data_IF_455733733301
#
_entry.id   IF_455733733301
#
_cell.length_a   1.000
_cell.length_b   1.000
_cell.length_c   1.000
_cell.angle_alpha   90.00
_cell.angle_beta   90.00
_cell.angle_gamma   90.00
#
_symmetry.space_group_name_H-M   'P 1'
#
loop_
_entity.id
_entity.type
_entity.pdbx_description
1 polymer ?
#
# COMPACT_ATOMS: atom_id res chain seq x y z
N UNK A 1 0.17 5.01 11.08
CA UNK A 1 0.59 4.98 12.56
C UNK A 1 1.99 4.00 12.79
N UNK A 2 3.20 4.27 12.75
CA UNK A 2 4.28 3.74 12.64
C UNK A 2 4.21 2.70 14.18
N UNK A 3 4.07 1.96 14.47
CA UNK A 3 3.58 1.08 15.52
C UNK A 3 4.21 -0.11 15.85
N UNK A 4 4.12 -1.10 14.76
CA UNK A 4 4.38 -2.32 14.71
C UNK A 4 5.38 -3.00 13.72
N UNK A 5 6.36 -1.96 13.23
CA UNK A 5 6.85 -2.25 12.49
C UNK A 5 6.71 -2.70 10.88
N UNK A 6 5.40 -2.59 10.39
CA UNK A 6 4.87 -2.48 9.36
C UNK A 6 4.47 -0.90 8.98
N UNK A 7 4.32 -0.53 7.80
CA UNK A 7 4.41 0.36 6.80
C UNK A 7 3.38 0.40 6.00
N UNK A 8 2.83 1.34 5.71
CA UNK A 8 1.23 1.10 5.04
C UNK A 8 1.40 2.29 4.10
N UNK A 9 0.53 1.58 2.82
CA UNK A 9 1.27 2.96 1.53
C UNK A 9 -0.34 2.61 0.32
N UNK A 10 -0.54 3.83 0.41
CA UNK A 10 -1.12 3.78 -0.85
C UNK A 10 -0.86 3.85 -2.18
N UNK A 11 -0.93 2.73 -3.05
CA UNK A 11 0.11 2.35 -4.18
C UNK A 11 -0.71 2.18 -5.66
N UNK A 12 -0.26 3.61 -6.41
CA UNK A 12 -0.92 3.40 -7.65
C UNK A 12 -0.25 2.82 -8.97
N UNK A 13 -1.30 1.83 -8.92
CA UNK A 13 -1.14 0.71 -10.01
C UNK A 13 -0.35 1.25 -11.57
N UNK A 14 0.83 1.17 -12.26
CA UNK A 14 1.28 1.82 -13.55
C UNK A 14 1.02 3.43 -13.37
N UNK A 15 1.27 4.26 -12.32
CA UNK A 15 1.58 5.25 -11.90
C UNK A 15 0.01 6.26 -11.99
N UNK A 16 -1.43 5.13 -12.47
CA UNK A 16 -2.88 5.65 -12.54
C UNK A 16 -3.31 5.69 -11.09
N UNK A 17 -3.45 7.19 -10.22
CA UNK A 17 -3.92 7.65 -9.25
C UNK A 17 -5.67 7.23 -9.25
N UNK A 18 -6.25 6.93 -10.00
CA UNK A 18 -7.82 6.51 -10.39
C UNK A 18 -7.46 4.96 -10.04
N UNK A 19 -6.32 4.25 -10.08
CA UNK A 19 -5.92 3.06 -9.51
C UNK A 19 -5.39 2.94 -8.87
N UNK A 20 -5.80 2.75 -7.29
CA UNK A 20 -4.81 2.13 -5.78
C UNK A 20 -5.05 1.40 -5.46
N UNK A 21 -4.29 0.52 -5.07
CA UNK A 21 -4.38 -0.43 -3.70
C UNK A 21 -3.96 0.07 -2.76
N UNK A 22 -4.37 -0.71 -1.16
CA UNK A 22 -3.88 -0.45 -0.22
C UNK A 22 -3.01 -1.52 -0.13
N UNK A 23 -1.56 -1.24 1.11
CA UNK A 23 -0.52 -1.92 0.60
C UNK A 23 -0.38 -2.06 2.05
N UNK A 24 0.50 -3.31 2.68
CA UNK A 24 0.85 -3.53 3.89
C UNK A 24 2.24 -4.17 3.57
N UNK A 25 3.23 -3.83 4.23
CA UNK A 25 4.42 -4.73 4.51
C UNK A 25 5.60 -4.50 5.62
N UNK A 26 6.27 -5.36 5.95
CA UNK A 26 7.29 -5.23 7.53
C UNK A 26 8.27 -4.32 6.50
N UNK A 27 8.43 -3.16 7.67
CA UNK A 27 9.87 -2.09 7.34
C UNK A 27 11.03 -2.97 6.93
N UNK A 28 11.43 -4.17 7.36
CA UNK A 28 12.47 -5.02 6.95
C UNK A 28 12.64 -5.20 5.85
N UNK A 29 11.88 -5.82 5.09
CA UNK A 29 11.76 -5.77 3.35
C UNK A 29 12.05 -4.79 2.77
N UNK A 30 12.58 -3.80 3.13
CA UNK A 30 12.72 -2.42 2.33
C UNK A 30 14.85 -2.25 3.08
N UNK A 31 15.40 -1.99 1.99
CA UNK A 31 16.90 -1.72 2.56
C UNK A 31 16.95 -0.12 2.78
N UNK A 32 16.04 0.65 2.06
CA UNK A 32 15.52 2.15 2.57
C UNK A 32 14.34 2.53 2.14
N UNK A 33 13.96 3.92 2.20
CA UNK A 33 12.56 4.37 2.73
C UNK A 33 12.22 4.50 1.53
N UNK A 34 11.25 3.93 1.27
CA UNK A 34 9.75 4.67 0.26
C UNK A 34 9.37 5.82 0.53
N UNK A 35 9.33 6.59 -0.99
CA UNK A 35 9.15 8.00 -0.68
C UNK A 35 8.05 8.47 -1.68
N UNK A 36 7.18 9.42 -1.50
CA UNK A 36 6.18 10.25 -2.49
C UNK A 36 7.14 10.08 -3.91
N UNK A 37 6.39 9.66 -5.10
CA UNK A 37 6.84 9.49 -6.34
C UNK A 37 8.10 8.60 -6.68
N UNK A 38 8.15 7.58 -5.52
CA UNK A 38 8.96 6.38 -6.13
C UNK A 38 8.29 5.35 -7.09
N UNK A 39 8.83 4.27 -8.27
CA UNK A 39 8.83 3.73 -8.81
C UNK A 39 9.17 2.34 -8.05
N UNK A 40 8.48 1.70 -7.95
CA UNK A 40 8.45 -0.07 -7.12
C UNK A 40 8.24 -0.76 -7.87
N UNK A 41 8.56 -2.47 -7.60
CA UNK A 41 7.63 -3.28 -8.33
C UNK A 41 7.15 -3.88 -6.74
N UNK A 42 6.43 -4.12 -6.17
CA UNK A 42 5.47 -5.01 -5.11
C UNK A 42 5.46 -6.35 -5.84
N UNK A 43 5.73 -7.38 -4.50
CA UNK A 43 5.12 -8.77 -4.64
C UNK A 43 4.71 -9.05 -3.22
N UNK A 44 3.30 -10.12 -3.51
CA UNK A 44 2.46 -10.36 -2.12
C UNK A 44 0.88 -10.88 -2.32
N UNK A 45 0.45 -11.30 -1.39
CA UNK A 45 -0.86 -11.55 -1.69
C UNK A 45 -2.04 -10.82 -1.54
N UNK A 46 -3.24 -10.97 -2.44
CA UNK A 46 -4.46 -10.38 -2.00
C UNK A 46 -4.92 -10.38 -0.30
N UNK A 47 -5.02 -9.23 0.10
CA UNK A 47 -5.76 -9.65 1.17
C UNK A 47 -7.52 -9.33 1.09
N UNK A 48 -7.83 -9.50 -0.42
CA UNK A 48 -9.27 -8.83 -0.74
C UNK A 48 -9.50 -7.74 -0.86
N UNK A 49 -10.62 -7.35 -0.37
CA UNK A 49 -11.24 -5.46 -0.08
C UNK A 49 -11.59 -5.46 1.15
N UNK A 50 -11.07 -3.88 1.34
CA UNK A 50 -10.98 -3.15 2.76
C UNK A 50 -11.98 -1.63 2.00
N UNK A 51 -12.76 -1.77 3.18
CA UNK A 51 -13.64 -0.39 3.55
C UNK A 51 -13.32 0.63 4.28
N UNK A 52 -13.02 1.98 4.02
CA UNK A 52 -12.97 2.54 5.09
C UNK A 52 -13.47 3.85 5.10
N UNK A 53 -13.54 4.86 5.72
CA UNK A 53 -14.39 5.95 5.81
C UNK A 53 -13.61 7.03 5.40
N UNK A 54 -14.19 7.83 4.54
CA UNK A 54 -13.55 9.02 4.38
C UNK A 54 -13.69 9.98 5.00
N UNK A 55 -12.92 11.13 4.79
CA UNK A 55 -13.03 12.26 5.55
C UNK A 55 -14.26 12.97 5.37
N UNK A 56 -14.70 12.78 4.17
CA UNK A 56 -16.44 13.38 3.65
C UNK A 56 -17.43 12.63 3.99
N UNK A 57 -17.29 11.31 4.87
CA UNK A 57 -18.44 10.70 5.24
C UNK A 57 -18.69 9.75 4.13
N UNK A 58 -18.10 9.22 3.40
CA UNK A 58 -18.35 8.01 1.83
C UNK A 58 -17.60 7.19 2.68
N UNK A 59 -17.89 5.87 2.44
CA UNK A 59 -17.22 4.64 2.24
C UNK A 59 -17.02 4.32 0.94
N UNK A 60 -15.27 4.29 1.24
CA UNK A 60 -14.29 3.88 -0.01
C UNK A 60 -13.79 2.29 0.21
N UNK A 61 -14.36 1.26 -1.02
CA UNK A 61 -13.86 0.17 -0.92
C UNK A 61 -12.46 -0.12 -1.64
N UNK A 62 -11.58 -0.63 -1.69
CA UNK A 62 -10.56 -0.52 -2.80
C UNK A 62 -9.92 -2.18 -2.29
N UNK A 63 -9.05 -2.47 -3.34
CA UNK A 63 -8.34 -3.55 -2.98
C UNK A 63 -7.14 -3.59 -2.08
N UNK A 64 -6.90 -4.46 -1.21
CA UNK A 64 -6.01 -5.06 -0.40
C UNK A 64 -4.57 -6.01 -0.40
N UNK A 65 -3.53 -5.65 -0.34
CA UNK A 65 -2.25 -6.34 -0.59
C UNK A 65 -1.54 -6.19 0.79
N UNK A 66 -1.20 -7.39 1.19
CA UNK A 66 0.10 -7.90 2.12
C UNK A 66 1.30 -8.35 0.78
N UNK A 67 2.38 -7.44 1.09
CA UNK A 67 3.88 -7.30 0.32
C UNK A 67 4.62 -8.47 0.95
N UNK A 68 5.34 -9.21 0.32
CA UNK A 68 6.16 -9.94 0.83
C UNK A 68 7.77 -9.54 0.51
N UNK A 69 7.88 -9.11 -0.60
CA UNK A 69 8.57 -8.18 -1.73
C UNK A 69 8.38 -7.11 -2.44
N UNK A 70 9.52 -6.72 -2.14
CA UNK A 70 9.79 -4.93 -2.97
C UNK A 70 11.01 -5.10 -3.94
N UNK A 71 11.17 -4.06 -4.99
CA UNK A 71 12.06 -4.41 -5.73
C UNK A 71 12.12 -2.59 -5.91
N UNK A 72 13.36 -1.80 -5.40
CA UNK A 72 13.36 -0.57 -6.00
C UNK A 72 14.13 -0.44 -7.19
#
# INVERSE_FOLDING_TARGET
MEGDGYTQIRFAVNDNYDTVIFAEFDASIVESRILEDDYITIMGVSAGLMTYESTMGGNITIPSVIIDKIEQ
#
